data_IF_974585883005
#
_entry.id   IF_974585883005
#
_cell.length_a   1.000
_cell.length_b   1.000
_cell.length_c   1.000
_cell.angle_alpha   90.00
_cell.angle_beta   90.00
_cell.angle_gamma   90.00
#
_symmetry.space_group_name_H-M   'P 1'
#
loop_
_entity.id
_entity.type
_entity.pdbx_description
1 polymer ?
#
# COMPACT_ATOMS: atom_id res chain seq x y z
N UNK A 1 17.24 1.26 18.13
CA UNK A 1 16.44 -0.16 17.88
C UNK A 1 16.95 -1.10 19.39
N UNK A 2 18.12 -1.00 19.90
CA UNK A 2 18.33 -1.94 21.21
C UNK A 2 17.87 -1.24 22.63
N UNK A 3 17.57 0.24 22.48
CA UNK A 3 17.06 0.95 23.93
C UNK A 3 15.33 0.53 24.90
N UNK A 4 14.43 0.05 23.77
CA UNK A 4 13.33 -0.27 23.94
C UNK A 4 13.10 -1.32 23.18
N UNK A 5 13.03 -2.76 23.70
CA UNK A 5 12.31 -3.66 23.23
C UNK A 5 10.89 -3.89 24.17
N UNK A 6 10.32 -4.19 21.97
CA UNK A 6 8.97 -4.16 21.94
C UNK A 6 8.07 -2.63 21.98
N UNK A 7 9.35 -1.58 21.19
CA UNK A 7 8.42 -0.39 20.66
C UNK A 7 8.36 -0.56 19.28
N UNK A 8 7.08 -0.34 19.06
CA UNK A 8 6.66 -0.07 17.58
C UNK A 8 6.95 1.24 17.07
N UNK A 9 7.68 1.55 15.93
CA UNK A 9 7.53 2.50 15.17
C UNK A 9 6.64 2.32 14.00
N UNK A 10 5.78 3.92 14.06
CA UNK A 10 4.58 3.73 13.09
C UNK A 10 5.04 4.87 12.29
N UNK A 11 4.18 4.68 11.07
CA UNK A 11 4.67 5.67 10.04
C UNK A 11 3.51 6.41 9.84
N UNK A 12 3.45 7.88 10.09
CA UNK A 12 2.86 8.85 10.13
C UNK A 12 1.86 9.10 8.12
N UNK A 13 0.73 8.72 7.94
CA UNK A 13 0.09 8.47 6.52
C UNK A 13 -0.32 10.11 6.11
N UNK A 14 -0.77 10.11 5.19
CA UNK A 14 -1.13 11.67 4.54
C UNK A 14 -0.23 13.05 4.77
N UNK A 15 1.42 12.95 5.23
CA UNK A 15 1.97 14.37 4.99
C UNK A 15 3.11 14.14 3.91
N UNK A 16 3.76 13.07 3.67
CA UNK A 16 4.95 12.97 2.53
C UNK A 16 4.48 11.39 1.78
N UNK A 17 3.49 10.69 2.32
CA UNK A 17 3.02 9.48 1.02
C UNK A 17 1.52 9.52 1.96
N UNK A 18 0.53 9.11 1.03
CA UNK A 18 -0.58 8.21 1.58
C UNK A 18 -0.17 6.42 0.96
N UNK A 19 -1.08 5.91 1.22
CA UNK A 19 -0.93 4.23 1.18
C UNK A 19 -2.00 4.17 0.35
N UNK A 20 -2.27 2.54 -0.41
CA UNK A 20 -2.95 1.97 -0.72
C UNK A 20 -3.13 0.94 -0.55
N UNK A 21 -4.21 0.15 0.86
CA UNK A 21 -4.23 -0.91 1.14
C UNK A 21 -5.21 -1.63 0.61
N UNK A 22 -4.51 -3.17 0.35
CA UNK A 22 -5.04 -4.22 -0.18
C UNK A 22 -4.97 -5.78 0.27
N UNK A 23 -6.01 -6.64 0.39
CA UNK A 23 -5.56 -7.66 0.75
C UNK A 23 -4.15 -8.56 0.26
N UNK A 24 -3.46 -9.11 1.34
CA UNK A 24 -1.85 -9.51 0.71
C UNK A 24 -1.67 -10.44 -0.60
N UNK A 25 -2.67 -11.52 -0.65
CA UNK A 25 -2.51 -11.94 -1.96
C UNK A 25 -2.76 -11.44 -3.27
N UNK A 26 -3.78 -10.41 -3.12
CA UNK A 26 -3.99 -9.46 -4.19
C UNK A 26 -2.84 -8.59 -4.23
N UNK A 27 -1.66 -7.93 -3.45
CA UNK A 27 -1.26 -7.07 -3.23
C UNK A 27 0.04 -7.51 -3.67
N UNK A 28 0.27 -9.06 -3.55
CA UNK A 28 2.35 -9.65 -3.72
C UNK A 28 1.88 -9.96 -5.13
N UNK A 29 0.54 -10.33 -5.85
CA UNK A 29 0.22 -10.40 -7.11
C UNK A 29 0.74 -8.96 -8.01
N UNK A 30 -0.21 -8.60 -7.66
CA UNK A 30 -0.20 -6.91 -8.29
C UNK A 30 1.24 -6.05 -8.20
N UNK A 31 2.06 -6.11 -7.01
CA UNK A 31 3.46 -6.13 -7.09
C UNK A 31 4.34 -6.59 -8.27
N UNK A 32 4.26 -7.97 -8.08
CA UNK A 32 5.24 -9.19 -9.20
C UNK A 32 4.57 -8.66 -10.33
N UNK A 33 3.54 -7.94 -10.81
CA UNK A 33 3.11 -8.17 -12.17
C UNK A 33 3.41 -6.25 -12.48
N UNK A 34 3.42 -5.62 -12.01
CA UNK A 34 4.07 -4.33 -11.65
C UNK A 34 5.80 -4.09 -11.84
N UNK A 35 6.09 -4.68 -11.49
CA UNK A 35 7.54 -4.97 -11.21
C UNK A 35 8.28 -5.81 -12.60
N UNK A 36 7.34 -6.84 -13.24
CA UNK A 36 7.73 -7.25 -14.63
C UNK A 36 7.66 -6.22 -15.93
N UNK A 37 6.52 -5.17 -15.47
CA UNK A 37 6.08 -3.88 -16.57
C UNK A 37 7.28 -2.78 -15.81
N UNK A 38 7.93 -3.01 -15.23
CA UNK A 38 9.06 -1.85 -14.79
C UNK A 38 8.09 -0.61 -14.87
N UNK A 39 7.22 -0.72 -13.85
CA UNK A 39 6.45 0.41 -13.34
C UNK A 39 6.95 1.15 -12.45
N UNK A 40 7.40 2.74 -12.23
CA UNK A 40 7.49 3.39 -11.40
C UNK A 40 7.26 2.99 -9.69
N UNK A 41 7.50 2.48 -8.97
CA UNK A 41 6.88 1.60 -7.56
C UNK A 41 7.79 2.57 -6.43
N UNK A 42 6.66 2.87 -5.39
CA UNK A 42 7.40 3.05 -3.93
C UNK A 42 7.56 1.79 -3.14
N UNK A 43 7.79 2.37 -1.88
CA UNK A 43 8.06 1.09 -0.84
C UNK A 43 6.76 0.29 -0.79
N UNK A 44 6.32 -0.94 -0.83
CA UNK A 44 5.51 -1.58 -0.14
C UNK A 44 5.89 -2.42 1.22
N UNK A 45 4.79 -2.33 2.05
CA UNK A 45 4.72 -3.08 3.16
C UNK A 45 3.89 -4.33 3.63
N UNK A 46 4.06 -5.44 3.87
CA UNK A 46 2.76 -5.96 4.16
C UNK A 46 3.04 -6.27 6.08
N UNK A 47 1.45 -6.56 6.43
CA UNK A 47 1.37 -6.19 7.96
C UNK A 47 0.88 -7.60 8.25
N UNK A 48 0.90 -8.08 9.53
CA UNK A 48 0.91 -9.57 10.03
C UNK A 48 -0.79 -9.53 9.88
N UNK A 49 -1.60 -9.11 9.74
CA UNK A 49 -3.12 -8.77 9.80
C UNK A 49 -3.51 -9.11 8.83
N UNK A 50 -2.82 -9.48 7.33
CA UNK A 50 -3.18 -9.92 5.95
C UNK A 50 -3.01 -8.58 4.94
N UNK A 51 -2.52 -7.67 5.35
CA UNK A 51 -3.21 -6.59 4.64
C UNK A 51 -1.57 -6.03 3.96
N UNK A 52 -1.28 -5.39 2.36
CA UNK A 52 -0.22 -5.31 1.90
C UNK A 52 -0.70 -3.46 1.62
N UNK A 53 0.46 -2.56 1.96
CA UNK A 53 0.34 -1.45 1.90
C UNK A 53 1.26 -0.92 0.49
N UNK A 54 0.55 -0.14 -0.55
CA UNK A 54 1.62 0.46 -1.40
C UNK A 54 1.70 2.00 -1.19
N UNK A 55 2.93 2.21 -0.87
CA UNK A 55 3.36 3.88 -0.40
C UNK A 55 2.87 4.45 -2.13
N UNK A 56 2.38 5.69 -2.08
CA UNK A 56 2.10 6.51 -2.93
C UNK A 56 1.98 8.02 -2.60
N UNK A 57 1.97 9.19 -3.39
CA UNK A 57 1.85 10.30 -3.81
C UNK A 57 0.82 10.76 -2.61
N UNK A 58 1.08 12.12 -1.75
CA UNK A 58 0.28 12.61 -0.73
C UNK A 58 -1.07 13.19 -1.41
N UNK A 59 -2.42 12.81 -0.89
CA UNK A 59 -3.59 13.19 -1.14
C UNK A 59 -4.22 12.18 -2.25
N UNK A 60 -3.58 10.69 -2.70
CA UNK A 60 -3.76 9.76 -3.43
C UNK A 60 -5.32 9.41 -2.65
N UNK A 61 -5.10 8.95 -1.48
CA UNK A 61 -6.26 8.37 -0.60
C UNK A 61 -7.49 8.94 -0.97
N UNK A 62 -7.55 9.99 -0.98
CA UNK A 62 -8.70 11.55 -1.21
C UNK A 62 -9.31 10.87 -2.56
N UNK A 63 -8.28 10.81 -3.04
CA UNK A 63 -8.68 10.67 -5.22
C UNK A 63 -9.29 9.39 -5.21
N UNK A 64 -8.69 8.30 -4.27
CA UNK A 64 -8.88 6.88 -5.14
C UNK A 64 -10.41 6.99 -5.66
N UNK A 65 -11.45 6.92 -4.54
CA UNK A 65 -12.88 6.57 -5.71
C UNK A 65 -13.40 7.26 -6.65
N UNK A 66 -12.61 8.46 -6.93
CA UNK A 66 -12.92 9.12 -8.13
C UNK A 66 -12.09 8.93 -9.42
N UNK A 67 -10.55 8.13 -9.21
CA UNK A 67 -9.61 7.26 -9.90
C UNK A 67 -10.40 6.31 -9.92
N UNK A 68 -10.64 5.13 -9.38
CA UNK A 68 -11.45 3.98 -9.96
C UNK A 68 -12.52 4.73 -10.64
N UNK A 69 -13.56 5.11 -10.59
CA UNK A 69 -14.88 5.39 -11.36
C UNK A 69 -14.36 6.11 -12.45
N UNK A 70 -13.22 7.10 -12.71
CA UNK A 70 -12.66 7.18 -13.99
C UNK A 70 -12.39 6.14 -14.76
N UNK A 71 -11.60 5.10 -14.23
CA UNK A 71 -11.07 3.39 -14.88
C UNK A 71 -12.11 3.12 -15.28
N UNK A 72 -13.21 3.12 -15.03
CA UNK A 72 -14.61 2.15 -15.10
C UNK A 72 -14.82 1.20 -14.01
N UNK A 73 -14.42 1.18 -12.83
CA UNK A 73 -14.93 0.59 -12.25
C UNK A 73 -16.14 1.14 -11.35
N UNK A 74 -17.43 0.56 -11.70
CA UNK A 74 -18.52 1.39 -11.18
C UNK A 74 -18.82 0.79 -9.41
N UNK A 75 -18.37 -0.05 -8.93
CA UNK A 75 -18.74 -0.79 -7.81
C UNK A 75 -17.09 -0.83 -6.90
N UNK A 76 -16.63 0.07 -6.87
CA UNK A 76 -15.24 -0.01 -6.23
C UNK A 76 -15.17 -0.38 -4.40
N UNK A 77 -16.70 -0.70 -4.15
CA UNK A 77 -16.67 -1.07 -3.01
C UNK A 77 -16.20 -2.67 -3.11
N UNK A 78 -16.73 -3.37 -3.95
CA UNK A 78 -16.32 -4.90 -4.22
C UNK A 78 -14.75 -4.78 -4.33
N UNK A 79 -13.85 -3.72 -4.79
CA UNK A 79 -12.17 -4.39 -4.65
C UNK A 79 -11.76 -4.68 -3.53
N UNK A 80 -11.81 -4.18 -2.61
CA UNK A 80 -11.39 -4.20 -1.20
C UNK A 80 -10.21 -3.73 -1.52
N UNK A 81 -10.01 -2.58 -2.43
CA UNK A 81 -8.78 -0.96 -1.84
C UNK A 81 -9.37 -0.46 -1.03
N UNK A 82 -7.98 0.36 -0.20
CA UNK A 82 -8.64 1.24 0.51
C UNK A 82 -7.39 2.17 0.04
N UNK A 83 -8.23 3.57 0.28
CA UNK A 83 -7.02 4.65 0.51
C UNK A 83 -6.76 5.08 2.21
N UNK A 84 -5.25 4.75 2.58
CA UNK A 84 -5.04 5.06 3.84
C UNK A 84 -4.65 6.79 3.68
N UNK A 85 -5.04 7.85 4.20
CA UNK A 85 -4.80 9.31 4.13
C UNK A 85 -4.19 9.67 5.37
N UNK A 86 -4.28 11.04 5.55
CA UNK A 86 -4.18 12.09 6.88
C UNK A 86 -4.86 11.18 8.46
N UNK A 87 -4.69 11.23 9.30
CA UNK A 87 -4.83 10.75 10.66
C UNK A 87 -4.72 9.00 10.83
N UNK A 88 -4.15 8.21 9.45
CA UNK A 88 -3.61 7.16 9.90
C UNK A 88 -2.31 6.78 10.01
N UNK A 89 -1.88 5.15 10.66
CA UNK A 89 -0.78 5.02 11.03
C UNK A 89 -0.10 3.71 10.48
N UNK A 90 0.69 3.56 9.71
CA UNK A 90 1.76 2.06 9.44
C UNK A 90 2.19 1.67 10.07
N UNK A 91 2.10 0.46 10.82
CA UNK A 91 3.41 -0.29 11.37
C UNK A 91 4.58 -0.51 10.58
N UNK A 92 6.00 0.28 10.76
CA UNK A 92 7.03 0.59 9.85
C UNK A 92 7.82 -1.12 9.93
N UNK A 93 8.27 -1.30 9.15
CA UNK A 93 9.27 -3.05 9.12
C UNK A 93 10.64 -2.43 9.90
N UNK A 94 10.62 -3.30 10.87
CA UNK A 94 10.57 -4.64 11.20
C UNK A 94 9.73 -4.77 12.45
N UNK A 95 9.18 -3.85 12.96
CA UNK A 95 8.51 -3.31 13.99
C UNK A 95 7.47 -4.13 14.27
N UNK A 96 6.49 -4.81 15.77
CA UNK A 96 6.03 -5.36 15.45
C UNK A 96 4.19 -4.93 15.78
N UNK A 97 3.05 -5.52 15.27
CA UNK A 97 2.03 -5.10 15.37
C UNK A 97 0.87 -5.18 16.53
N UNK A 98 1.00 -5.12 17.75
CA UNK A 98 0.37 -5.35 18.42
C UNK A 98 0.20 -7.13 18.91
N UNK A 99 1.49 -7.79 19.05
CA UNK A 99 1.86 -8.78 19.06
C UNK A 99 1.20 -9.84 17.79
N UNK A 100 0.78 -9.35 16.86
CA UNK A 100 0.73 -10.36 15.55
C UNK A 100 2.22 -10.59 14.67
N UNK A 101 3.10 -9.99 15.36
CA UNK A 101 4.46 -10.34 14.69
C UNK A 101 4.62 -8.89 13.84
N UNK A 102 5.78 -9.12 13.08
CA UNK A 102 6.48 -8.23 12.49
C UNK A 102 5.70 -7.70 11.53
N UNK A 103 5.50 -6.41 11.14
CA UNK A 103 5.19 -5.47 9.62
C UNK A 103 6.74 -6.31 8.90
N UNK A 104 6.49 -6.58 6.94
CA UNK A 104 7.71 -6.53 6.52
C UNK A 104 7.67 -5.73 5.14
N UNK A 105 9.16 -5.92 4.85
CA UNK A 105 8.80 -4.66 3.64
C UNK A 105 8.87 -6.16 2.33
N UNK A 106 8.42 -6.17 1.71
CA UNK A 106 7.90 -6.73 0.10
C UNK A 106 9.08 -5.71 -0.96
N UNK A 107 8.70 -4.24 -0.87
CA UNK A 107 9.50 -3.53 -1.35
C UNK A 107 10.39 -2.70 -0.58
N UNK A 108 11.40 -2.53 -0.06
CA UNK A 108 12.25 -2.03 0.59
C UNK A 108 12.59 -0.44 0.42
N UNK A 109 12.36 0.75 1.04
CA UNK A 109 12.83 1.87 0.04
C UNK A 109 13.78 2.10 -0.27
N UNK A 110 14.01 2.67 -1.39
CA UNK A 110 15.41 2.79 -1.82
C UNK A 110 15.48 4.61 -2.59
N UNK A 111 17.01 4.80 -2.38
CA UNK A 111 17.33 6.53 -3.06
C UNK A 111 16.46 6.66 -4.36
N UNK A 112 16.07 6.00 -5.36
CA UNK A 112 15.30 6.06 -6.65
C UNK A 112 13.75 6.05 -6.09
N UNK A 113 13.76 5.83 -4.94
CA UNK A 113 12.30 5.69 -4.61
C UNK A 113 11.52 6.93 -2.97
N UNK A 114 12.46 7.73 -3.59
CA UNK A 114 12.35 8.92 -2.27
C UNK A 114 11.03 9.49 -2.54
N UNK A 115 10.15 10.03 -3.59
CA UNK A 115 9.22 10.39 -4.13
C UNK A 115 8.68 9.55 -4.11
N UNK A 116 6.68 9.47 -3.50
CA UNK A 116 5.98 8.07 -4.22
C UNK A 116 5.56 8.24 -5.10
N UNK A 117 5.29 7.68 -5.72
CA UNK A 117 4.55 7.61 -7.22
C UNK A 117 3.57 8.17 -7.12
N UNK A 118 2.93 8.48 -7.90
CA UNK A 118 1.22 9.00 -8.06
C UNK A 118 0.81 8.21 -8.40
N UNK A 119 -0.22 7.77 -7.57
CA UNK A 119 -1.45 6.21 -7.59
C UNK A 119 -2.24 6.18 -8.69
N UNK A 120 -2.49 6.72 -9.73
CA UNK A 120 -2.54 6.50 -10.88
C UNK A 120 -1.77 5.20 -11.31
N UNK A 121 -0.58 4.97 -11.83
CA UNK A 121 0.71 4.38 -12.04
C UNK A 121 0.36 2.98 -11.54
N UNK A 122 -0.41 2.50 -10.45
CA UNK A 122 -0.63 1.43 -9.85
C UNK A 122 -1.84 1.14 -9.83
N UNK A 123 -3.15 1.80 -9.94
CA UNK A 123 -4.52 1.66 -9.88
C UNK A 123 -4.95 0.50 -10.77
N UNK A 124 -4.48 0.92 -12.14
CA UNK A 124 -4.74 0.19 -12.99
C UNK A 124 -4.76 -1.68 -12.51
N UNK A 125 -3.54 -2.18 -11.98
CA UNK A 125 -3.07 -3.22 -11.98
C UNK A 125 -3.83 -3.28 -10.61
N UNK A 126 -3.82 -2.53 -9.42
CA UNK A 126 -4.08 -3.22 -8.20
C UNK A 126 -5.86 -3.51 -8.58
N UNK A 127 -6.49 -2.94 -8.88
CA UNK A 127 -7.65 -2.99 -9.37
C UNK A 127 -8.13 -3.96 -10.51
N UNK A 128 -7.70 -4.26 -11.37
CA UNK A 128 -7.52 -5.69 -12.27
C UNK A 128 -7.31 -6.99 -11.40
N UNK A 129 -6.55 -6.51 -10.53
CA UNK A 129 -6.17 -8.05 -9.86
C UNK A 129 -6.85 -8.21 -8.74
N UNK A 130 -7.55 -7.07 -7.83
CA UNK A 130 -8.24 -7.37 -7.37
C UNK A 130 -9.16 -8.00 -7.65
N UNK A 131 -10.21 -7.62 -8.71
CA UNK A 131 -11.42 -8.03 -9.24
C UNK A 131 -11.05 -9.62 -9.90
N UNK A 132 -9.99 -9.52 -10.10
CA UNK A 132 -9.50 -11.37 -10.93
C UNK A 132 -9.27 -12.50 -9.38
N UNK A 133 -9.59 -11.97 -8.16
CA UNK A 133 -9.31 -12.49 -7.30
C UNK A 133 -10.45 -12.55 -6.66
N UNK A 134 -11.84 -12.03 -6.86
CA UNK A 134 -13.15 -12.02 -6.34
C UNK A 134 -13.95 -13.45 -7.02
N UNK A 135 -13.58 -13.34 -8.52
CA UNK A 135 -13.85 -14.69 -9.17
C UNK A 135 -13.41 -16.07 -9.05
#
# INVERSE_FOLDING_TARGET
>A
WAELPGAAVMLAVGRVFDAIEVAEPVGRRALARMERMGLPLGPVTAAPDGRVHFFVAPGAAAELPGLLYRMGWDDPSGLDLRGLGPGTYLTAPPSDRAGLGPARWLRSPALDTADPPEARLLLGTLAYVAHRFRG
#
